data_IF_682165983279
#
_entry.id   IF_682165983279
#
_cell.length_a   1.000
_cell.length_b   1.000
_cell.length_c   1.000
_cell.angle_alpha   90.00
_cell.angle_beta   90.00
_cell.angle_gamma   90.00
#
_symmetry.space_group_name_H-M   'P 1'
#
loop_
_entity.id
_entity.type
_entity.pdbx_description
1 polymer ?
#
# COMPACT_ATOMS: atom_id res chain seq x y z
N UNK A 1 7.18 -50.11 32.66
CA UNK A 1 6.34 -49.16 32.35
C UNK A 1 7.71 -47.88 31.90
N UNK A 2 8.06 -47.14 30.39
CA UNK A 2 8.48 -46.48 30.01
C UNK A 2 7.80 -45.76 29.23
N UNK A 3 8.11 -44.31 30.14
CA UNK A 3 7.55 -43.05 29.52
C UNK A 3 8.44 -42.70 28.46
N UNK A 4 7.32 -42.20 27.55
CA UNK A 4 8.30 -42.22 26.13
C UNK A 4 8.35 -40.61 25.98
N UNK A 5 9.21 -40.13 25.51
CA UNK A 5 10.08 -38.70 25.78
C UNK A 5 8.98 -37.58 24.68
N UNK A 6 9.09 -36.49 25.24
CA UNK A 6 9.11 -35.25 24.88
C UNK A 6 8.30 -34.65 23.60
N UNK A 7 7.10 -34.62 23.80
CA UNK A 7 5.99 -34.06 22.93
C UNK A 7 7.23 -32.24 22.90
N UNK A 8 7.62 -32.79 21.22
CA UNK A 8 8.23 -31.45 20.74
C UNK A 8 7.05 -30.37 19.78
N UNK A 9 6.61 -29.48 20.66
CA UNK A 9 5.77 -28.08 20.40
C UNK A 9 6.60 -28.00 19.04
N UNK A 10 5.63 -28.14 18.27
CA UNK A 10 6.00 -27.39 16.95
C UNK A 10 6.29 -25.67 17.50
N UNK A 11 7.53 -25.39 17.17
CA UNK A 11 7.36 -23.90 17.63
C UNK A 11 6.64 -23.05 16.43
N UNK A 12 6.16 -22.36 17.16
CA UNK A 12 5.35 -21.18 16.34
C UNK A 12 6.34 -20.22 15.47
N UNK A 13 6.18 -20.68 14.34
CA UNK A 13 7.32 -19.60 13.38
C UNK A 13 6.54 -18.38 13.08
N UNK A 14 7.15 -17.15 14.41
CA UNK A 14 6.24 -16.09 13.90
C UNK A 14 6.99 -15.88 12.76
N UNK A 15 6.08 -15.64 11.66
CA UNK A 15 6.13 -14.75 10.22
C UNK A 15 6.98 -13.95 10.62
N UNK A 16 7.65 -13.18 9.55
CA UNK A 16 8.39 -11.83 9.75
C UNK A 16 6.99 -10.74 9.71
N UNK A 17 7.79 -9.22 10.47
CA UNK A 17 6.94 -8.35 10.82
C UNK A 17 6.65 -7.71 9.31
N UNK A 18 5.82 -8.31 8.38
CA UNK A 18 4.76 -7.38 7.79
C UNK A 18 4.17 -6.67 7.87
N UNK A 19 4.38 -5.31 7.69
CA UNK A 19 3.62 -4.01 8.07
C UNK A 19 1.93 -4.49 7.74
N UNK A 20 0.88 -3.78 8.80
CA UNK A 20 0.30 -4.37 8.60
C UNK A 20 -1.18 -4.15 7.51
N UNK A 21 -0.62 -3.49 6.08
CA UNK A 21 -1.75 -3.55 5.28
C UNK A 21 -1.24 -4.05 4.30
N UNK A 22 -1.83 -4.83 3.96
CA UNK A 22 -1.25 -5.76 2.40
C UNK A 22 -0.81 -5.00 1.36
N UNK A 23 -0.21 -5.81 0.32
CA UNK A 23 0.51 -4.83 -0.71
C UNK A 23 -0.26 -3.93 -1.90
N UNK A 24 -1.44 -4.23 -1.86
CA UNK A 24 -2.51 -3.10 -2.11
C UNK A 24 -2.89 -1.58 -1.52
N UNK A 25 -2.70 -1.75 0.17
CA UNK A 25 -2.59 -0.07 0.61
C UNK A 25 -1.20 0.76 0.17
N UNK A 26 0.13 -0.63 -0.11
CA UNK A 26 1.65 0.32 0.08
C UNK A 26 1.35 1.04 -1.69
N UNK A 27 0.43 0.44 -2.75
CA UNK A 27 0.24 0.73 -4.08
C UNK A 27 -0.48 1.77 -4.02
N UNK A 28 -1.77 2.22 -3.67
CA UNK A 28 -2.65 3.79 -2.84
C UNK A 28 -1.45 4.47 -2.53
N UNK A 29 -0.52 4.32 -1.69
CA UNK A 29 0.25 5.39 -0.99
C UNK A 29 1.13 5.54 -1.56
N UNK A 30 1.88 5.05 -2.69
CA UNK A 30 3.12 5.47 -3.99
C UNK A 30 2.59 5.87 -5.14
N UNK A 31 1.27 5.55 -5.41
CA UNK A 31 0.71 6.36 -6.29
C UNK A 31 0.15 7.70 -5.97
N UNK A 32 -0.67 8.00 -5.17
CA UNK A 32 -0.37 9.12 -3.94
C UNK A 32 0.52 9.86 -3.92
N UNK A 33 1.89 9.16 -3.17
CA UNK A 33 3.27 10.38 -3.29
C UNK A 33 3.13 10.44 -4.43
N UNK A 34 3.57 9.59 -5.57
CA UNK A 34 3.89 10.30 -7.08
C UNK A 34 2.53 11.35 -7.85
N UNK A 35 1.80 10.93 -7.47
CA UNK A 35 0.81 12.34 -8.00
C UNK A 35 1.29 13.48 -7.00
N UNK A 36 1.37 13.54 -6.30
CA UNK A 36 1.79 14.94 -5.42
C UNK A 36 2.93 15.66 -5.85
N UNK A 37 3.71 14.57 -6.11
CA UNK A 37 5.47 15.00 -6.61
C UNK A 37 5.66 15.35 -7.67
N UNK A 38 5.03 14.74 -8.80
CA UNK A 38 4.07 15.12 -9.97
C UNK A 38 3.97 16.70 -10.15
N UNK A 39 2.50 16.54 -9.27
CA UNK A 39 1.99 17.95 -9.18
C UNK A 39 2.65 19.23 -8.91
N UNK A 40 3.59 19.20 -7.80
CA UNK A 40 4.83 19.73 -7.52
C UNK A 40 5.60 20.28 -8.27
N UNK A 41 6.37 19.23 -8.77
CA UNK A 41 7.03 19.35 -9.77
C UNK A 41 6.54 20.35 -11.26
N UNK A 42 5.64 20.41 -11.83
CA UNK A 42 5.21 21.24 -12.83
C UNK A 42 4.42 22.43 -12.06
N UNK A 43 4.10 22.83 -10.94
CA UNK A 43 3.63 23.61 -10.12
C UNK A 43 4.88 24.84 -10.64
N UNK A 44 5.95 24.04 -10.00
CA UNK A 44 7.59 24.75 -9.82
C UNK A 44 7.95 24.84 -11.19
N UNK A 45 7.74 24.43 -12.24
CA UNK A 45 8.62 24.59 -13.60
C UNK A 45 7.66 25.53 -14.07
N UNK A 46 6.32 25.81 -14.30
CA UNK A 46 5.01 26.85 -14.47
C UNK A 46 5.87 27.91 -13.98
N UNK A 47 6.00 28.14 -12.51
CA UNK A 47 6.36 29.70 -12.07
C UNK A 47 7.78 29.77 -12.53
N UNK A 48 8.87 28.76 -12.54
CA UNK A 48 9.99 29.42 -13.68
C UNK A 48 9.67 29.99 -14.55
N UNK A 49 8.56 29.00 -15.32
CA UNK A 49 8.92 29.11 -16.90
C UNK A 49 8.09 30.68 -17.20
N UNK A 50 7.14 30.97 -16.32
CA UNK A 50 6.26 32.45 -16.27
C UNK A 50 7.51 33.72 -15.74
N UNK A 51 8.47 33.33 -14.93
CA UNK A 51 9.25 34.10 -14.16
C UNK A 51 10.17 35.10 -15.77
N UNK A 52 10.51 33.77 -16.39
CA UNK A 52 11.26 34.02 -17.38
C UNK A 52 11.22 34.36 -18.41
N UNK A 53 10.01 33.90 -18.78
CA UNK A 53 9.23 34.11 -19.90
C UNK A 53 8.67 35.65 -19.70
N UNK A 54 8.55 36.46 -18.52
CA UNK A 54 7.98 37.46 -18.28
C UNK A 54 9.41 38.32 -18.39
N UNK A 55 10.33 38.14 -17.39
CA UNK A 55 11.26 38.37 -17.53
C UNK A 55 12.48 38.82 -19.28
N UNK A 56 11.95 37.50 -20.25
CA UNK A 56 12.14 37.61 -21.70
C UNK A 56 11.19 38.51 -22.37
N UNK A 57 10.30 38.38 -22.39
CA UNK A 57 9.15 39.64 -22.82
C UNK A 57 9.50 41.12 -22.69
N UNK A 58 9.52 41.44 -21.38
CA UNK A 58 10.00 42.57 -20.79
C UNK A 58 11.63 43.28 -21.58
N UNK A 59 12.66 42.19 -21.49
CA UNK A 59 14.02 42.68 -22.12
C UNK A 59 13.98 42.81 -23.52
N UNK A 60 13.38 41.58 -24.08
CA UNK A 60 13.26 41.22 -25.81
C UNK A 60 12.45 42.66 -26.60
N UNK A 61 11.64 43.37 -26.21
CA UNK A 61 10.77 44.16 -26.80
C UNK A 61 9.14 43.30 -26.88
N UNK A 62 9.24 42.14 -26.53
CA UNK A 62 7.63 41.64 -26.28
C UNK A 62 7.27 42.30 -25.79
N UNK A 63 6.11 43.19 -26.42
CA UNK A 63 4.50 43.96 -25.67
C UNK A 63 4.08 43.09 -25.19
N UNK A 64 2.85 43.81 -24.67
CA UNK A 64 2.14 43.34 -23.50
C UNK A 64 1.11 42.07 -23.95
N UNK A 65 1.20 41.85 -25.58
CA UNK A 65 0.51 40.40 -25.82
C UNK A 65 1.68 39.16 -25.47
N UNK A 66 3.09 39.23 -25.64
CA UNK A 66 3.93 38.38 -25.15
C UNK A 66 3.97 37.73 -23.85
N UNK A 67 3.76 39.11 -22.64
CA UNK A 67 3.25 38.87 -21.60
C UNK A 67 2.22 37.92 -20.97
N UNK A 68 1.45 38.58 -21.98
CA UNK A 68 -0.20 37.53 -21.54
C UNK A 68 0.28 36.11 -22.37
N UNK A 69 1.19 35.80 -23.21
CA UNK A 69 1.19 34.41 -23.35
C UNK A 69 1.62 33.47 -22.35
N UNK A 70 3.00 34.17 -21.96
CA UNK A 70 3.58 33.87 -21.17
C UNK A 70 3.14 33.46 -19.91
N UNK A 71 2.45 34.18 -19.45
CA UNK A 71 0.72 34.18 -18.07
C UNK A 71 0.05 32.84 -18.52
N UNK A 72 -0.77 32.72 -20.15
CA UNK A 72 -1.86 31.86 -20.04
C UNK A 72 -1.16 30.63 -19.73
N UNK A 73 0.15 30.39 -20.25
CA UNK A 73 0.55 28.98 -20.46
C UNK A 73 1.21 29.17 -18.88
N UNK A 74 1.45 29.63 -17.83
CA UNK A 74 1.69 29.16 -16.81
C UNK A 74 0.43 29.12 -15.76
N UNK A 75 -0.84 29.39 -16.44
CA UNK A 75 -1.63 29.66 -15.58
C UNK A 75 -2.67 27.87 -15.73
N UNK A 76 -2.33 27.27 -17.00
CA UNK A 76 -2.71 26.62 -17.23
C UNK A 76 -1.65 25.65 -16.33
N UNK A 77 -0.47 25.30 -16.41
CA UNK A 77 0.75 24.56 -15.77
C UNK A 77 0.12 24.48 -14.59
N UNK A 78 -0.47 25.47 -13.79
CA UNK A 78 -0.34 25.64 -12.26
C UNK A 78 -1.57 24.93 -12.10
N UNK A 79 -2.98 25.13 -13.06
CA UNK A 79 -4.09 24.44 -13.17
C UNK A 79 -4.20 23.11 -12.93
N UNK A 80 -3.18 22.67 -13.83
CA UNK A 80 -2.67 21.01 -14.07
C UNK A 80 -2.05 20.23 -12.85
N UNK A 81 -1.33 21.36 -12.31
CA UNK A 81 0.16 20.97 -11.18
C UNK A 81 -0.78 20.81 -10.23
N UNK A 82 -1.96 21.91 -10.15
CA UNK A 82 -2.78 22.03 -8.92
C UNK A 82 -3.53 20.79 -8.61
N UNK A 83 -4.45 20.53 -9.42
CA UNK A 83 -5.15 19.18 -9.44
C UNK A 83 -4.53 17.91 -9.68
N UNK A 84 -3.00 17.84 -10.18
CA UNK A 84 -2.67 16.39 -9.48
C UNK A 84 -2.41 16.68 -7.91
N UNK A 85 -1.70 17.62 -7.57
CA UNK A 85 -0.97 17.82 -6.04
C UNK A 85 -2.32 17.52 -5.69
N UNK A 86 -3.34 18.24 -5.66
CA UNK A 86 -4.89 17.83 -4.97
C UNK A 86 -5.37 16.58 -4.91
N UNK A 87 -5.35 16.38 -5.88
CA UNK A 87 -5.81 14.56 -5.79
C UNK A 87 -4.59 13.63 -5.12
N UNK A 88 -3.31 13.47 -5.52
CA UNK A 88 -2.29 13.12 -4.52
C UNK A 88 -2.73 13.63 -2.81
N UNK A 89 -3.11 15.25 -2.88
CA UNK A 89 -2.77 15.52 -1.89
C UNK A 89 -3.49 14.62 -0.95
N UNK A 90 -6.00 14.92 -1.13
CA UNK A 90 -6.62 13.75 -0.93
C UNK A 90 -6.61 12.77 -0.57
N UNK A 91 -5.92 11.61 -1.43
CA UNK A 91 -5.60 10.55 -1.83
C UNK A 91 -4.65 9.98 0.05
N UNK A 92 -3.92 11.54 0.09
CA UNK A 92 -2.95 11.08 1.72
C UNK A 92 -3.54 11.32 3.02
N UNK A 93 -4.71 12.25 2.21
CA UNK A 93 -5.32 12.49 3.58
C UNK A 93 -6.49 11.01 4.04
N UNK A 94 -6.96 10.79 2.99
CA UNK A 94 -8.00 9.51 3.21
C UNK A 94 -7.25 8.14 3.61
N UNK A 95 -6.14 7.84 3.21
CA UNK A 95 -4.82 6.90 3.43
C UNK A 95 -4.84 7.33 5.24
N UNK A 96 -4.48 8.22 5.70
CA UNK A 96 -4.52 8.43 7.62
C UNK A 96 -5.69 8.64 7.95
N UNK A 97 -6.73 8.92 7.27
CA UNK A 97 -8.31 8.63 7.41
C UNK A 97 -8.56 6.99 7.75
N UNK A 98 -7.97 6.61 6.80
CA UNK A 98 -8.27 5.04 6.63
C UNK A 98 -7.61 4.33 8.00
N UNK A 99 -6.52 4.43 8.18
CA UNK A 99 -5.12 4.31 9.33
C UNK A 99 -5.47 4.85 10.63
N UNK A 100 -6.33 5.43 10.92
CA UNK A 100 -6.99 5.88 12.16
C UNK A 100 -8.36 5.18 12.53
N UNK A 101 -8.98 4.82 11.48
CA UNK A 101 -10.09 4.31 11.58
C UNK A 101 -10.00 2.96 11.99
N UNK A 102 -9.05 2.29 11.06
CA UNK A 102 -8.46 0.59 11.59
C UNK A 102 -7.75 1.09 12.60
N UNK A 103 -7.55 2.20 13.17
CA UNK A 103 -6.44 1.70 14.83
C UNK A 103 -7.81 2.06 15.82
N UNK A 104 -8.76 2.96 15.63
CA UNK A 104 -10.18 3.06 16.36
C UNK A 104 -10.77 2.02 16.15
N UNK A 105 -11.28 0.98 15.33
CA UNK A 105 -12.03 0.36 15.35
C UNK A 105 -11.43 -1.20 15.30
N UNK A 106 -10.07 -1.05 15.82
CA UNK A 106 -9.71 -2.62 16.40
C UNK A 106 -9.34 -3.49 15.53
N UNK A 107 -9.77 -3.22 14.13
CA UNK A 107 -9.89 -4.13 12.40
C UNK A 107 -8.04 -3.76 12.37
N UNK A 108 -7.24 -3.82 12.57
CA UNK A 108 -5.75 -3.84 12.54
C UNK A 108 -5.72 -6.09 12.09
N UNK A 109 -6.85 -6.32 11.72
CA UNK A 109 -6.59 -7.44 11.29
C UNK A 109 -5.88 -7.59 9.99
N UNK A 110 -5.22 -8.56 9.23
CA UNK A 110 -4.71 -8.76 8.31
C UNK A 110 -5.08 -9.11 7.56
N UNK A 111 -6.40 -8.49 6.85
CA UNK A 111 -7.11 -9.23 5.83
C UNK A 111 -7.15 -9.20 4.40
N UNK A 112 -5.82 -9.94 4.05
CA UNK A 112 -4.97 -10.96 3.12
C UNK A 112 -4.49 -11.65 4.24
N UNK A 113 -3.67 -11.62 5.16
CA UNK A 113 -3.32 -13.00 5.47
C UNK A 113 -4.31 -13.72 6.68
N UNK A 114 -5.60 -13.20 6.93
CA UNK A 114 -6.36 -13.67 7.47
C UNK A 114 -7.15 -14.90 5.98
N UNK A 115 -7.53 -14.54 5.32
CA UNK A 115 -7.61 -14.63 4.08
C UNK A 115 -6.82 -16.24 3.72
N UNK A 116 -5.74 -16.11 3.51
CA UNK A 116 -4.71 -17.16 3.52
C UNK A 116 -4.66 -18.07 4.63
N UNK A 117 -4.61 -17.50 6.05
CA UNK A 117 -4.34 -18.19 6.70
C UNK A 117 -5.66 -18.90 6.73
N UNK A 118 -6.44 -18.52 6.52
CA UNK A 118 -8.37 -19.23 6.60
C UNK A 118 -8.17 -20.33 4.95
N UNK A 119 -7.22 -19.91 4.20
CA UNK A 119 -7.30 -20.87 3.17
C UNK A 119 -6.22 -22.03 3.41
N UNK A 120 -4.93 -21.96 4.28
CA UNK A 120 -4.29 -22.81 4.66
C UNK A 120 -5.00 -24.01 5.53
N UNK A 121 -6.04 -23.16 6.52
CA UNK A 121 -6.83 -23.76 7.52
C UNK A 121 -7.96 -24.79 7.09
N UNK A 122 -8.00 -24.34 5.80
CA UNK A 122 -9.50 -25.61 5.17
C UNK A 122 -8.83 -26.77 4.34
N UNK A 123 -7.24 -26.87 4.17
CA UNK A 123 -6.62 -27.58 3.81
C UNK A 123 -6.40 -28.98 4.33
N UNK A 124 -7.30 -29.94 4.75
CA UNK A 124 -7.48 -31.12 5.01
C UNK A 124 -7.29 -32.30 4.51
N UNK A 125 -5.92 -32.99 5.30
CA UNK A 125 -5.37 -34.36 4.80
C UNK A 125 -5.93 -35.30 5.88
N UNK A 126 -6.52 -36.16 4.64
CA UNK A 126 -6.71 -37.96 5.11
C UNK A 126 -5.79 -38.64 5.88
N UNK A 127 -6.01 -38.76 7.06
CA UNK A 127 -5.35 -40.09 7.60
C UNK A 127 -5.34 -41.29 6.82
N UNK A 128 -4.24 -42.39 5.97
CA UNK A 128 -4.67 -43.43 5.29
C UNK A 128 -4.54 -44.07 6.20
N UNK A 129 -4.50 -44.22 7.68
CA UNK A 129 -4.59 -45.58 8.80
C UNK A 129 -5.91 -45.29 9.72
N UNK A 130 -6.91 -44.23 9.66
CA UNK A 130 -8.10 -44.09 9.96
C UNK A 130 -9.04 -43.64 9.83
N UNK A 131 -8.59 -42.48 8.80
CA UNK A 131 -9.40 -42.03 7.66
C UNK A 131 -10.07 -40.50 7.78
N UNK A 132 -9.29 -40.58 9.26
CA UNK A 132 -10.16 -39.16 9.86
C UNK A 132 -9.29 -37.63 8.99
N UNK A 133 -10.29 -36.74 8.91
CA UNK A 133 -9.41 -35.58 8.74
C UNK A 133 -8.79 -34.83 9.69
N UNK A 134 -7.49 -34.55 9.17
CA UNK A 134 -6.39 -33.61 9.93
C UNK A 134 -6.27 -32.57 9.38
N UNK A 135 -6.18 -31.18 10.34
CA UNK A 135 -5.16 -30.18 9.21
C UNK A 135 -3.79 -30.56 8.72
N UNK A 136 -3.49 -29.77 7.50
CA UNK A 136 -2.18 -30.28 7.09
C UNK A 136 -0.82 -29.89 7.69
N UNK A 137 -1.13 -29.02 8.94
CA UNK A 137 0.26 -28.01 9.94
C UNK A 137 0.70 -29.27 10.65
N UNK A 138 -0.07 -30.81 10.92
CA UNK A 138 -0.06 -31.91 11.89
C UNK A 138 0.89 -32.83 11.01
N UNK A 139 1.94 -33.89 11.62
CA UNK A 139 2.51 -34.57 11.28
C UNK A 139 2.24 -35.79 11.61
N UNK A 140 1.69 -36.10 12.47
CA UNK A 140 0.60 -36.89 13.12
C UNK A 140 -0.62 -37.41 13.52
N UNK A 141 -1.52 -37.68 13.27
CA UNK A 141 -2.96 -38.11 13.50
C UNK A 141 -3.43 -37.76 14.76
N UNK A 142 -4.19 -36.94 14.65
CA UNK A 142 -4.46 -36.71 16.39
C UNK A 142 -5.70 -37.52 17.15
N UNK A 143 -6.03 -38.78 16.27
CA UNK A 143 -6.99 -39.75 16.65
C UNK A 143 -5.70 -40.99 16.92
N UNK A 144 -5.45 -41.51 15.89
CA UNK A 144 -4.52 -42.35 15.67
C UNK A 144 -3.01 -42.52 15.97
N UNK A 145 -2.57 -41.54 15.82
CA UNK A 145 -0.98 -41.13 16.67
C UNK A 145 0.14 -42.00 15.32
N UNK A 146 -0.46 -41.82 14.40
CA UNK A 146 -0.18 -42.94 13.83
C UNK A 146 0.36 -41.30 12.40
N UNK A 147 1.50 -41.53 11.39
CA UNK A 147 1.79 -40.68 10.63
C UNK A 147 0.75 -40.20 9.33
N UNK A 148 0.59 -39.04 8.98
CA UNK A 148 -0.54 -38.69 7.85
C UNK A 148 0.10 -38.44 6.51
#
# INVERSE_FOLDING_TARGET
MAIPATYSMSRMQRSPPSLPFGWGAVTVLLVGALFTIIGIVIIIYAAFGFITGTIGAALGGGGVLGIFSSMMGAIILFVIGGVLAGVGGWLMRLWWIFLLVGAVTGTVGNTARDREAERTSEIRVRCQNCGRLNPEFVKFCMSCNKPI
#
